data_IF_833400334237
#
_entry.id   IF_833400334237
#
_cell.length_a   1.000
_cell.length_b   1.000
_cell.length_c   1.000
_cell.angle_alpha   90.00
_cell.angle_beta   90.00
_cell.angle_gamma   90.00
#
_symmetry.space_group_name_H-M   'P 1'
#
loop_
_entity.id
_entity.type
_entity.pdbx_description
1 polymer ?
#
# COMPACT_ATOMS: atom_id res chain seq x y z
N UNK A 1 0.58 -40.11 14.38
CA UNK A 1 1.45 -39.89 12.98
C UNK A 1 0.59 -39.47 11.87
N UNK A 2 -0.67 -40.35 11.27
CA UNK A 2 -1.53 -39.77 10.33
C UNK A 2 -1.91 -38.42 10.48
N UNK A 3 -3.02 -38.02 11.72
CA UNK A 3 -2.78 -36.82 11.75
C UNK A 3 -2.07 -35.83 11.50
N UNK A 4 -0.53 -35.83 12.05
CA UNK A 4 0.21 -35.09 11.27
C UNK A 4 1.22 -34.76 9.86
N UNK A 5 0.71 -36.13 9.43
CA UNK A 5 0.97 -36.25 7.58
C UNK A 5 0.07 -35.88 6.97
N UNK A 6 -1.39 -35.97 7.99
CA UNK A 6 -2.55 -35.41 7.05
C UNK A 6 -2.44 -33.14 7.24
N UNK A 7 -2.33 -33.03 8.15
CA UNK A 7 -1.86 -31.69 8.51
C UNK A 7 -0.90 -31.29 7.86
N UNK A 8 0.27 -31.76 7.46
CA UNK A 8 1.65 -31.34 6.58
C UNK A 8 1.00 -31.19 5.14
N UNK A 9 0.38 -32.36 4.86
CA UNK A 9 -0.37 -32.53 3.48
C UNK A 9 -1.16 -31.69 3.38
N UNK A 10 -1.85 -31.23 3.81
CA UNK A 10 -3.07 -30.18 3.88
C UNK A 10 -2.79 -28.57 3.56
N UNK A 11 -1.36 -28.63 4.66
CA UNK A 11 -0.28 -27.22 4.52
C UNK A 11 0.24 -27.42 3.16
N UNK A 12 0.88 -27.96 2.66
CA UNK A 12 1.53 -28.77 1.67
C UNK A 12 0.58 -28.37 0.41
N UNK A 13 -0.65 -28.54 0.34
CA UNK A 13 -1.82 -28.29 -0.76
C UNK A 13 -2.18 -26.71 -0.67
N UNK A 14 -2.22 -26.18 0.88
CA UNK A 14 -2.21 -25.11 0.88
C UNK A 14 -1.43 -23.88 0.17
N UNK A 15 -0.21 -24.17 0.50
CA UNK A 15 0.73 -23.55 -0.06
C UNK A 15 1.02 -24.16 -1.70
N UNK A 16 0.89 -24.77 -2.26
CA UNK A 16 0.85 -25.01 -3.39
C UNK A 16 0.06 -24.01 -4.51
N UNK A 17 -1.56 -24.42 -3.71
CA UNK A 17 -2.59 -22.97 -4.21
C UNK A 17 -2.67 -22.03 -3.96
N UNK A 18 -2.10 -21.86 -3.00
CA UNK A 18 -1.34 -20.33 -2.66
C UNK A 18 -0.51 -19.62 -3.72
N UNK A 19 0.33 -20.23 -4.27
CA UNK A 19 1.41 -19.96 -5.24
C UNK A 19 0.88 -19.65 -6.46
N UNK A 20 -0.40 -19.94 -7.16
CA UNK A 20 -0.36 -19.64 -8.15
C UNK A 20 -0.40 -18.07 -8.01
N UNK A 21 -0.25 -17.09 -8.74
CA UNK A 21 0.25 -15.66 -9.31
C UNK A 21 -1.69 -15.45 -8.47
N UNK A 22 -1.30 -14.68 -7.23
CA UNK A 22 -2.54 -14.13 -6.69
C UNK A 22 -2.91 -13.06 -8.13
N UNK A 23 -4.67 -13.29 -8.04
CA UNK A 23 -5.20 -12.07 -8.80
C UNK A 23 -4.79 -10.69 -8.85
N UNK A 24 -4.69 -10.30 -9.94
CA UNK A 24 -3.81 -8.76 -10.34
C UNK A 24 -4.60 -7.61 -9.44
N UNK A 25 -3.78 -7.02 -8.57
CA UNK A 25 -4.04 -5.89 -7.62
C UNK A 25 -5.11 -4.97 -8.68
N UNK A 26 -5.77 -3.71 -8.08
CA UNK A 26 -6.90 -3.13 -8.16
C UNK A 26 -6.39 -2.31 -8.08
N UNK A 27 -6.15 -1.06 -8.96
CA UNK A 27 -6.70 0.57 -8.46
C UNK A 27 -8.14 0.89 -8.58
N UNK A 28 -8.28 2.14 -6.99
CA UNK A 28 -9.24 2.09 -6.73
C UNK A 28 -9.44 3.46 -6.17
N UNK A 29 -10.83 3.99 -6.28
CA UNK A 29 -11.17 5.13 -5.50
C UNK A 29 -10.44 5.35 -3.80
N UNK A 30 -9.78 5.88 -3.74
CA UNK A 30 -9.01 6.03 -2.37
C UNK A 30 -10.04 5.18 -1.48
N UNK A 31 -11.07 6.29 -1.16
CA UNK A 31 -11.94 6.65 0.36
C UNK A 31 -12.99 5.30 0.34
N UNK A 32 -13.43 4.50 -1.11
CA UNK A 32 -14.96 3.84 -1.37
C UNK A 32 -14.27 2.99 -1.88
N UNK A 33 -13.39 2.64 -1.67
CA UNK A 33 -13.10 1.38 -2.64
C UNK A 33 -13.26 0.42 -3.71
N UNK A 34 -14.55 2.09 -4.39
CA UNK A 34 -15.27 1.47 -5.75
C UNK A 34 -14.03 1.57 -7.19
N UNK A 35 -14.27 0.79 -7.77
CA UNK A 35 -13.78 0.60 -9.33
C UNK A 35 -13.47 2.02 -9.78
N UNK A 36 -12.41 2.39 -10.23
CA UNK A 36 -12.36 3.30 -11.40
C UNK A 36 -13.72 2.98 -12.80
N UNK A 37 -13.78 4.53 -13.25
CA UNK A 37 -14.80 4.08 -13.92
C UNK A 37 -14.23 3.30 -15.44
N UNK A 38 -15.55 2.66 -16.28
CA UNK A 38 -15.04 1.70 -17.65
C UNK A 38 -14.55 2.85 -18.44
N UNK A 39 -13.19 2.27 -19.55
CA UNK A 39 -12.52 3.21 -20.50
C UNK A 39 -13.23 3.05 -21.64
N UNK A 40 -13.71 4.32 -22.25
CA UNK A 40 -13.97 4.31 -24.13
C UNK A 40 -12.35 4.11 -24.63
N UNK A 41 -12.18 2.72 -25.28
CA UNK A 41 -10.82 2.41 -25.71
C UNK A 41 -10.60 3.18 -27.01
N UNK A 42 -11.87 4.22 -27.10
CA UNK A 42 -11.16 4.99 -28.96
C UNK A 42 -10.93 6.40 -28.37
N UNK A 43 -11.21 6.85 -26.72
CA UNK A 43 -10.55 7.91 -26.66
C UNK A 43 -8.64 7.83 -26.39
N UNK A 44 -8.48 6.88 -25.70
CA UNK A 44 -6.72 6.55 -25.59
C UNK A 44 -6.10 5.85 -26.63
N UNK A 45 -5.27 6.65 -26.39
CA UNK A 45 -3.61 5.99 -27.44
C UNK A 45 -3.55 4.81 -28.05
N UNK A 46 -3.43 4.63 -29.48
CA UNK A 46 -3.11 3.01 -29.68
C UNK A 46 -2.16 2.48 -28.59
N UNK A 47 -0.86 3.49 -28.70
CA UNK A 47 0.52 2.94 -27.89
C UNK A 47 0.03 2.76 -26.47
N UNK A 48 -0.53 3.28 -26.10
CA UNK A 48 -1.01 3.14 -24.19
C UNK A 48 -1.78 2.04 -24.33
N UNK A 49 -2.75 1.29 -25.78
CA UNK A 49 -3.48 0.43 -25.12
C UNK A 49 -2.73 -1.20 -25.93
N UNK A 50 -1.50 -1.03 -26.55
CA UNK A 50 -0.50 -2.14 -26.74
C UNK A 50 0.73 -2.17 -25.70
N UNK A 51 0.85 -1.00 -25.03
CA UNK A 51 1.57 -1.22 -24.18
C UNK A 51 0.83 -2.23 -22.41
N UNK A 52 -0.27 -1.45 -22.46
CA UNK A 52 -1.10 -2.21 -21.54
C UNK A 52 -1.64 -3.61 -21.71
N UNK A 53 -1.70 -4.59 -22.84
CA UNK A 53 -1.62 -5.51 -22.67
C UNK A 53 -0.54 -6.21 -23.04
N UNK A 54 0.64 -5.37 -23.55
CA UNK A 54 2.06 -6.16 -23.56
C UNK A 54 2.44 -6.73 -22.03
N UNK A 55 2.05 -5.39 -21.07
CA UNK A 55 2.80 -5.52 -19.73
C UNK A 55 1.74 -6.46 -19.29
N UNK A 56 0.27 -6.47 -19.33
CA UNK A 56 -0.10 -7.57 -18.93
C UNK A 56 0.54 -9.32 -18.68
N UNK A 57 0.47 -8.82 -20.23
CA UNK A 57 1.31 -10.27 -21.11
C UNK A 57 2.22 -10.99 -19.99
N UNK A 58 3.11 -9.56 -19.80
CA UNK A 58 4.50 -10.09 -19.45
C UNK A 58 4.30 -10.38 -17.66
N UNK A 59 3.51 -10.39 -16.57
CA UNK A 59 2.63 -10.73 -15.63
C UNK A 59 1.83 -11.78 -15.86
N UNK A 60 1.54 -12.16 -16.60
CA UNK A 60 0.30 -13.34 -16.95
C UNK A 60 0.32 -14.08 -18.31
N UNK A 61 1.41 -14.78 -18.41
CA UNK A 61 1.16 -14.94 -19.77
C UNK A 61 0.55 -16.04 -20.37
N UNK A 62 0.18 -16.84 -19.50
CA UNK A 62 -0.53 -17.91 -19.68
C UNK A 62 -1.88 -17.61 -19.29
N UNK A 63 -2.39 -16.74 -18.50
CA UNK A 63 -3.89 -16.25 -18.02
C UNK A 63 -4.38 -15.31 -18.68
N UNK A 64 -5.32 -15.38 -19.77
CA UNK A 64 -6.43 -14.58 -20.92
C UNK A 64 -6.57 -13.67 -19.96
N UNK A 65 -7.62 -14.26 -19.33
CA UNK A 65 -8.71 -13.67 -18.16
C UNK A 65 -8.25 -12.39 -17.22
N UNK A 66 -6.93 -12.83 -16.67
CA UNK A 66 -5.62 -11.97 -15.79
C UNK A 66 -5.48 -11.17 -16.32
N UNK A 67 -5.06 -11.32 -18.06
CA UNK A 67 -4.40 -10.07 -18.79
C UNK A 67 -5.25 -9.51 -19.21
N UNK A 68 -6.61 -9.66 -19.94
CA UNK A 68 -7.74 -8.71 -19.93
C UNK A 68 -8.05 -7.93 -18.22
N UNK A 69 -7.68 -8.53 -17.71
CA UNK A 69 -8.24 -7.95 -16.03
C UNK A 69 -7.45 -6.45 -15.78
N UNK A 70 -6.04 -7.10 -15.90
CA UNK A 70 -4.75 -6.28 -15.83
C UNK A 70 -4.78 -4.88 -16.43
N UNK A 71 -5.09 -5.12 -17.69
CA UNK A 71 -4.95 -3.78 -19.00
C UNK A 71 -6.41 -3.54 -19.01
N UNK A 72 -7.17 -3.54 -18.91
CA UNK A 72 -8.51 -2.95 -18.31
C UNK A 72 -8.33 -1.93 -17.27
N UNK A 73 -7.80 -2.34 -15.98
CA UNK A 73 -7.46 -1.57 -14.55
C UNK A 73 -6.00 -0.52 -15.13
N UNK A 74 -5.45 -0.66 -15.93
CA UNK A 74 -4.12 -0.04 -16.20
C UNK A 74 -5.11 1.16 -17.29
N UNK A 75 -5.34 1.00 -18.14
CA UNK A 75 -5.90 2.01 -18.82
C UNK A 75 -6.93 2.60 -18.35
N UNK A 76 -7.95 2.12 -17.14
CA UNK A 76 -8.68 3.20 -16.39
C UNK A 76 -7.67 3.98 -15.24
N UNK A 77 -6.84 3.40 -15.08
CA UNK A 77 -5.65 3.97 -14.16
C UNK A 77 -4.95 5.49 -15.09
N UNK A 78 -4.46 4.91 -16.23
CA UNK A 78 -3.81 6.35 -17.11
C UNK A 78 -4.77 7.08 -17.61
N UNK A 79 -6.11 6.85 -17.71
CA UNK A 79 -7.02 7.89 -17.99
C UNK A 79 -7.41 8.93 -16.55
N UNK A 80 -7.68 8.10 -15.47
CA UNK A 80 -7.69 8.80 -14.40
C UNK A 80 -6.18 10.04 -14.15
N UNK A 81 -5.59 9.39 -14.58
CA UNK A 81 -3.68 9.94 -14.33
C UNK A 81 -3.68 10.92 -15.02
N UNK A 82 -4.26 10.88 -16.32
CA UNK A 82 -4.07 11.75 -17.71
C UNK A 82 -3.47 13.13 -17.36
N UNK A 83 -4.06 13.73 -16.32
CA UNK A 83 -4.36 15.25 -15.97
C UNK A 83 -3.89 15.59 -14.66
N UNK A 84 -2.97 14.56 -14.07
CA UNK A 84 -2.54 14.71 -12.36
C UNK A 84 -1.26 14.99 -12.50
N UNK A 85 -0.64 16.15 -11.88
CA UNK A 85 0.67 16.04 -11.66
C UNK A 85 1.72 15.22 -10.55
N UNK A 86 0.89 15.16 -9.38
CA UNK A 86 1.14 14.01 -8.29
C UNK A 86 0.01 13.01 -7.78
N UNK A 87 0.60 11.95 -7.98
CA UNK A 87 -0.31 10.49 -7.97
C UNK A 87 0.08 9.92 -6.35
N UNK A 88 -0.93 10.51 -5.45
CA UNK A 88 -0.64 10.07 -4.29
C UNK A 88 -1.60 8.40 -4.24
N UNK A 89 -0.67 7.49 -4.06
CA UNK A 89 -0.90 6.10 -3.41
C UNK A 89 -1.39 5.67 -2.24
N UNK A 90 -2.15 5.01 -1.83
CA UNK A 90 -2.45 4.76 -0.17
C UNK A 90 -2.26 3.19 -0.61
N UNK A 91 -1.00 2.33 -0.07
CA UNK A 91 -1.45 1.26 -0.22
C UNK A 91 -1.66 1.20 2.03
N UNK A 92 -2.87 0.63 1.27
CA UNK A 92 -3.26 -0.23 3.39
C UNK A 92 -2.52 -1.52 3.55
N UNK A 93 -2.39 -1.26 5.04
CA UNK A 93 -2.05 -2.56 6.22
C UNK A 93 -3.10 -3.35 6.03
N UNK A 94 -2.58 -4.44 7.42
CA UNK A 94 -3.13 -6.11 7.15
C UNK A 94 -3.36 -6.49 5.88
N UNK A 95 -4.07 -6.73 5.29
CA UNK A 95 -4.38 -7.76 4.11
C UNK A 95 -4.31 -6.88 2.65
N UNK A 96 -4.43 -5.63 3.07
CA UNK A 96 -4.31 -4.73 1.72
C UNK A 96 -5.27 -4.45 0.86
N UNK A 97 -6.81 -4.59 1.59
CA UNK A 97 -7.68 -4.23 0.94
C UNK A 97 -8.77 -2.95 1.54
N UNK A 98 -7.96 -2.84 2.34
CA UNK A 98 -8.68 -1.59 3.08
C UNK A 98 -9.33 -0.25 2.51
N UNK A 99 -10.28 0.24 2.23
CA UNK A 99 -9.97 1.66 1.87
C UNK A 99 -9.84 2.74 3.27
N UNK A 100 -9.27 4.07 2.46
CA UNK A 100 -8.85 4.77 3.22
C UNK A 100 -9.68 5.56 4.22
N UNK A 101 -10.91 5.56 3.83
CA UNK A 101 -12.31 5.67 4.90
C UNK A 101 -12.42 5.01 6.42
N UNK A 102 -12.04 3.99 6.31
CA UNK A 102 -11.65 2.68 7.16
C UNK A 102 -10.48 2.92 7.87
N UNK A 103 -9.80 3.54 7.51
CA UNK A 103 -8.04 3.94 8.14
C UNK A 103 -8.00 4.90 8.77
N UNK A 104 -9.17 4.86 9.65
CA UNK A 104 -9.59 6.67 10.27
C UNK A 104 -8.62 7.72 10.06
N UNK A 105 -7.40 7.12 11.26
CA UNK A 105 -6.15 8.27 11.46
C UNK A 105 -5.51 8.17 10.45
N UNK A 106 -5.07 7.25 9.60
CA UNK A 106 -4.56 7.45 8.16
C UNK A 106 -5.40 8.40 7.49
N UNK A 107 -6.55 7.98 7.59
CA UNK A 107 -7.50 8.96 6.33
C UNK A 107 -6.90 10.72 6.48
N UNK A 108 -6.78 11.11 8.18
CA UNK A 108 -6.76 12.54 7.98
C UNK A 108 -5.48 13.09 7.63
N UNK A 109 -4.23 12.16 7.34
CA UNK A 109 -2.61 11.89 7.21
C UNK A 109 -3.12 12.57 5.75
N UNK A 110 -3.84 11.66 5.03
CA UNK A 110 -3.57 11.57 3.39
C UNK A 110 -4.60 12.54 3.35
N UNK A 111 -5.73 12.90 3.53
CA UNK A 111 -6.05 14.37 3.57
C UNK A 111 -5.88 15.47 3.60
N UNK A 112 -4.83 15.76 4.67
CA UNK A 112 -4.27 17.01 4.53
C UNK A 112 -2.67 16.92 3.76
N UNK A 113 -2.26 15.43 3.30
CA UNK A 113 -1.12 15.49 2.05
C UNK A 113 -1.69 16.44 0.86
N UNK A 114 -3.25 15.58 0.73
CA UNK A 114 -4.04 15.86 -0.60
C UNK A 114 -4.03 17.53 -0.53
N UNK A 115 -4.85 18.51 0.66
CA UNK A 115 -5.05 19.53 0.93
C UNK A 115 -3.42 20.54 0.62
N UNK A 116 -2.46 20.02 0.97
CA UNK A 116 -0.78 20.57 1.23
C UNK A 116 -0.89 20.60 -0.53
N UNK A 117 -1.35 20.05 -0.83
CA UNK A 117 -1.01 19.95 -3.02
C UNK A 117 -1.62 21.07 -3.34
N UNK A 118 -2.79 20.59 -3.34
CA UNK A 118 -3.64 21.57 -3.88
C UNK A 118 -3.30 22.99 -3.49
N UNK A 119 -3.34 23.36 -2.16
CA UNK A 119 -2.51 24.88 -1.94
C UNK A 119 -1.25 25.23 -2.40
N UNK A 120 -0.80 24.47 -3.40
CA UNK A 120 0.58 24.47 -3.91
C UNK A 120 -0.04 24.54 -5.43
N UNK A 121 -1.17 24.58 -5.55
CA UNK A 121 -1.99 24.63 -6.84
C UNK A 121 -1.38 23.22 -7.99
N UNK A 122 -1.18 22.53 -7.32
CA UNK A 122 -1.16 20.73 -8.00
C UNK A 122 -2.58 20.05 -8.54
N UNK A 123 -2.24 19.12 -9.39
CA UNK A 123 -3.52 18.58 -9.82
C UNK A 123 -3.39 16.92 -9.18
N UNK A 124 -3.57 16.90 -7.86
CA UNK A 124 -3.71 15.62 -7.47
C UNK A 124 -4.29 14.40 -7.53
N UNK A 125 -4.17 13.23 -7.52
CA UNK A 125 -5.70 12.23 -7.80
C UNK A 125 -4.83 11.45 -6.15
N UNK A 126 -5.98 10.93 -5.19
CA UNK A 126 -5.50 10.12 -4.69
C UNK A 126 -6.55 8.43 -4.59
N UNK A 127 -5.60 7.29 -4.87
CA UNK A 127 -6.46 6.27 -5.67
C UNK A 127 -5.71 5.00 -4.38
N UNK A 128 -6.32 4.26 -4.08
CA UNK A 128 -5.86 3.14 -3.31
C UNK A 128 -5.56 1.63 -4.04
N UNK A 129 -4.50 1.62 -3.84
CA UNK A 129 -4.05 0.28 -4.50
C UNK A 129 -4.30 -1.36 -3.65
N UNK A 130 -5.78 -1.97 -3.91
CA UNK A 130 -6.15 -2.69 -3.79
C UNK A 130 -4.96 -4.88 -3.96
N UNK A 131 -4.40 -5.07 -3.11
CA UNK A 131 -3.86 -5.99 -3.10
C UNK A 131 -4.39 -7.14 -2.65
N UNK A 132 -5.33 -7.46 -2.44
CA UNK A 132 -5.97 -8.76 -2.06
C UNK A 132 -7.29 -8.34 -2.18
N UNK A 133 -8.25 -9.74 -2.13
CA UNK A 133 -9.40 -10.22 -2.50
C UNK A 133 -10.06 -10.36 -0.85
N UNK A 134 -11.20 -9.71 0.05
CA UNK A 134 -11.94 -10.94 0.82
C UNK A 134 -12.12 -12.18 0.70
N UNK A 135 -11.67 -13.16 0.73
CA UNK A 135 -11.57 -14.48 0.11
C UNK A 135 -10.63 -15.20 1.39
N UNK A 136 -10.97 -16.15 1.67
CA UNK A 136 -9.85 -17.25 2.70
C UNK A 136 -8.57 -17.67 2.19
N UNK A 137 -8.54 -17.39 0.87
CA UNK A 137 -7.19 -17.91 -0.14
C UNK A 137 -6.40 -16.08 0.09
N UNK A 138 -7.52 -15.10 -0.13
CA UNK A 138 -6.85 -13.33 0.20
C UNK A 138 -6.07 -13.44 1.47
N UNK A 139 -6.96 -14.20 2.69
CA UNK A 139 -6.35 -13.74 3.98
C UNK A 139 -4.79 -14.76 3.89
N UNK A 140 -4.71 -16.38 3.12
CA UNK A 140 -3.82 -17.21 3.38
C UNK A 140 -2.82 -16.35 2.08
N UNK A 141 -2.94 -16.02 1.50
CA UNK A 141 -1.59 -15.65 0.49
C UNK A 141 -1.48 -13.77 1.30
N UNK A 142 -2.05 -13.28 1.50
CA UNK A 142 -1.25 -12.22 2.36
C UNK A 142 -0.66 -12.58 3.67
N UNK A 143 -1.15 -14.15 4.39
CA UNK A 143 0.10 -14.33 5.49
C UNK A 143 1.35 -14.50 4.83
N UNK A 144 1.45 -15.31 3.90
CA UNK A 144 2.44 -15.87 3.05
C UNK A 144 3.08 -14.94 2.78
N UNK A 145 2.41 -13.54 1.69
CA UNK A 145 3.12 -12.02 1.34
C UNK A 145 3.62 -11.44 2.33
N UNK A 146 3.25 -11.61 3.46
CA UNK A 146 3.74 -10.72 4.87
C UNK A 146 5.05 -10.72 4.86
N UNK A 147 5.50 -11.98 4.99
CA UNK A 147 6.57 -12.94 4.50
C UNK A 147 7.27 -11.76 4.00
N UNK A 148 8.64 -11.36 4.19
CA UNK A 148 9.40 -10.25 3.46
C UNK A 148 10.26 -10.88 2.05
N UNK A 149 9.94 -12.21 1.83
CA UNK A 149 9.90 -12.93 0.35
C UNK A 149 8.95 -12.52 -0.71
N UNK A 150 7.85 -12.48 -0.32
CA UNK A 150 6.76 -12.09 -1.35
C UNK A 150 7.36 -11.06 -2.30
N UNK A 151 7.90 -10.94 -3.79
CA UNK A 151 8.24 -10.19 -4.68
C UNK A 151 7.34 -9.91 -5.77
N UNK A 152 6.02 -10.84 -5.80
CA UNK A 152 5.26 -11.04 -6.77
C UNK A 152 4.26 -9.63 -6.93
N UNK A 153 3.81 -9.50 -5.61
CA UNK A 153 3.00 -8.15 -6.06
C UNK A 153 4.06 -7.10 -6.02
N UNK A 154 4.79 -6.66 -5.08
CA UNK A 154 5.42 -5.17 -5.54
C UNK A 154 5.95 -5.41 -6.91
N UNK A 155 6.41 -6.68 -7.55
CA UNK A 155 6.74 -6.19 -8.84
C UNK A 155 6.05 -5.72 -10.07
N UNK A 156 4.53 -6.36 -9.61
CA UNK A 156 3.59 -5.81 -10.23
C UNK A 156 2.84 -4.29 -10.27
N UNK A 157 3.09 -4.03 -8.96
CA UNK A 157 3.11 -2.84 -8.79
C UNK A 157 4.17 -1.91 -9.49
N UNK A 158 5.09 -2.33 -9.32
CA UNK A 158 6.61 -1.48 -10.16
C UNK A 158 6.11 -1.43 -11.21
N UNK A 159 5.72 -2.53 -11.93
CA UNK A 159 5.50 -2.59 -13.61
C UNK A 159 4.66 -1.59 -13.93
N UNK A 160 3.32 -1.61 -12.82
CA UNK A 160 2.44 -0.23 -13.11
C UNK A 160 2.53 0.86 -13.51
N UNK A 161 3.74 0.82 -12.40
CA UNK A 161 3.93 3.02 -12.26
C UNK A 161 5.24 2.86 -13.66
N UNK A 162 5.84 1.69 -13.81
CA UNK A 162 6.46 1.98 -15.36
C UNK A 162 5.93 2.18 -16.48
N UNK A 163 4.51 1.67 -16.61
CA UNK A 163 3.70 1.67 -17.37
C UNK A 163 3.20 3.36 -17.59
N UNK A 164 2.64 3.65 -16.19
CA UNK A 164 2.17 5.13 -16.09
C UNK A 164 3.28 6.34 -16.50
N UNK A 165 4.60 6.00 -15.73
CA UNK A 165 5.61 7.12 -16.43
C UNK A 165 6.05 6.98 -18.37
N UNK A 166 5.82 6.18 -18.73
CA UNK A 166 6.28 5.85 -20.00
C UNK A 166 5.55 6.60 -20.76
N UNK A 167 4.12 6.37 -20.35
CA UNK A 167 2.90 7.60 -21.27
C UNK A 167 2.57 8.84 -20.43
N UNK A 168 3.17 8.70 -19.01
CA UNK A 168 3.03 10.40 -17.61
C UNK A 168 4.15 11.12 -17.56
N UNK A 169 5.16 11.40 -18.46
CA UNK A 169 6.99 11.37 -17.75
C UNK A 169 6.98 11.93 -16.73
N UNK A 170 5.86 12.87 -16.24
CA UNK A 170 6.30 14.34 -15.86
C UNK A 170 5.12 14.09 -14.31
N UNK A 171 4.40 12.82 -14.40
CA UNK A 171 3.57 12.11 -13.03
C UNK A 171 4.83 11.69 -11.84
N UNK A 172 4.86 12.72 -10.71
CA UNK A 172 5.30 12.23 -9.55
C UNK A 172 4.41 11.31 -8.59
N UNK A 173 4.80 10.23 -7.84
CA UNK A 173 3.99 9.39 -7.43
C UNK A 173 4.41 9.50 -5.79
N UNK A 174 3.68 9.32 -5.06
CA UNK A 174 3.66 9.65 -3.83
C UNK A 174 3.30 8.07 -3.02
N UNK A 175 3.66 7.44 -2.44
CA UNK A 175 3.34 6.30 -1.85
C UNK A 175 3.26 6.39 -0.11
N UNK A 176 1.75 6.19 -0.27
CA UNK A 176 1.37 6.41 1.78
C UNK A 176 1.18 5.04 1.71
N UNK A 177 1.76 4.51 3.26
CA UNK A 177 1.39 3.00 3.44
C UNK A 177 1.39 3.22 4.70
N UNK A 178 0.26 2.29 5.61
CA UNK A 178 0.48 1.72 6.77
C UNK A 178 0.76 0.05 6.90
N UNK A 179 1.53 0.18 8.52
CA UNK A 179 1.97 -1.35 8.76
C UNK A 179 2.52 -2.33 7.62
N UNK A 180 1.57 -3.80 7.20
CA UNK A 180 1.86 -4.49 6.21
C UNK A 180 1.91 -3.69 4.99
N UNK A 181 1.51 -3.03 4.37
CA UNK A 181 1.73 -1.64 3.23
C UNK A 181 3.05 -0.76 3.30
N UNK A 182 3.55 -0.86 4.14
CA UNK A 182 4.71 -0.45 4.16
C UNK A 182 5.59 -1.15 3.50
N UNK A 183 5.80 -2.70 4.31
CA UNK A 183 6.51 -4.11 3.28
C UNK A 183 6.64 -3.74 1.82
N UNK A 184 5.27 -3.68 1.19
CA UNK A 184 4.87 -3.70 0.17
C UNK A 184 5.53 -2.29 -0.91
N UNK A 185 4.91 -0.42 -0.33
CA UNK A 185 5.52 0.29 -0.47
C UNK A 185 7.30 0.42 -0.96
N UNK A 186 8.04 -0.19 0.25
CA UNK A 186 9.40 -0.70 0.45
C UNK A 186 9.90 -1.45 -0.80
N UNK A 187 9.80 -2.47 -1.02
CA UNK A 187 9.81 -3.01 -1.73
C UNK A 187 9.63 -2.76 -3.40
N UNK A 188 8.91 -1.97 -3.35
CA UNK A 188 9.13 -1.58 -4.83
C UNK A 188 9.31 -0.42 -5.25
N UNK A 189 10.02 0.60 -4.31
CA UNK A 189 11.18 1.37 -4.09
C UNK A 189 11.98 1.04 -3.78
N UNK A 190 12.38 -0.25 -3.86
CA UNK A 190 13.61 -0.47 -3.67
C UNK A 190 13.98 -1.57 -4.98
N UNK A 191 13.02 -1.68 -5.54
CA UNK A 191 12.88 -2.42 -7.34
C UNK A 191 12.81 -1.37 -8.25
N UNK A 192 13.22 0.06 -7.98
CA UNK A 192 12.97 1.30 -8.33
C UNK A 192 13.93 2.08 -8.05
N UNK A 193 15.35 1.87 -7.59
CA UNK A 193 16.28 2.73 -7.00
C UNK A 193 16.75 3.93 -7.48
N UNK A 194 16.32 4.28 -8.94
CA UNK A 194 16.65 5.44 -10.19
C UNK A 194 15.60 6.14 -10.47
N UNK A 195 14.52 5.44 -10.06
CA UNK A 195 13.17 6.28 -10.55
C UNK A 195 12.99 7.88 -9.23
N UNK A 196 13.50 8.79 -9.65
CA UNK A 196 13.26 10.10 -8.72
C UNK A 196 12.18 10.68 -8.86
N UNK A 197 10.60 10.24 -9.24
CA UNK A 197 9.88 10.59 -9.24
C UNK A 197 8.98 9.54 -8.30
N UNK A 198 9.43 8.49 -7.75
CA UNK A 198 9.07 8.21 -6.83
C UNK A 198 9.41 8.29 -5.23
N UNK A 199 8.24 8.10 -4.70
CA UNK A 199 8.58 8.12 -2.94
C UNK A 199 7.57 7.93 -2.03
N UNK A 200 8.12 7.48 -0.87
CA UNK A 200 7.35 7.20 0.14
C UNK A 200 7.24 7.41 1.13
N UNK A 201 5.62 7.86 2.01
CA UNK A 201 5.50 7.76 3.58
C UNK A 201 5.26 6.50 4.05
N UNK A 202 5.75 5.90 5.12
CA UNK A 202 5.49 4.61 5.93
C UNK A 202 5.24 4.88 7.14
N UNK A 203 4.19 4.55 7.78
CA UNK A 203 3.71 4.49 9.05
C UNK A 203 3.87 2.81 9.72
N UNK A 204 4.73 2.76 10.96
CA UNK A 204 4.23 1.46 11.66
C UNK A 204 4.68 0.54 10.65
N UNK A 205 5.79 0.33 10.14
CA UNK A 205 6.35 -0.93 9.65
C UNK A 205 6.56 -1.93 10.63
N UNK A 206 6.22 -3.38 10.01
CA UNK A 206 6.69 -4.40 10.82
C UNK A 206 7.99 -5.01 11.28
N UNK A 207 8.09 -4.98 12.73
CA UNK A 207 9.56 -4.78 13.10
C UNK A 207 10.24 -6.17 12.51
N UNK A 208 9.72 -7.00 11.96
CA UNK A 208 10.57 -8.16 11.23
C UNK A 208 10.98 -7.48 9.61
N UNK A 209 10.37 -6.36 8.96
CA UNK A 209 11.03 -6.03 8.04
C UNK A 209 11.91 -4.72 7.97
N UNK A 210 13.27 -5.12 7.57
CA UNK A 210 14.44 -4.09 7.58
C UNK A 210 13.69 -3.12 6.52
N UNK A 211 13.21 -1.61 6.90
CA UNK A 211 13.18 -0.50 5.74
C UNK A 211 14.49 -0.07 4.50
N UNK A 212 14.55 -0.61 3.34
CA UNK A 212 15.56 -0.16 2.70
C UNK A 212 15.27 1.70 3.06
N UNK A 213 16.57 2.43 3.31
CA UNK A 213 16.71 3.60 3.56
C UNK A 213 17.37 4.51 2.66
N UNK A 214 16.50 5.61 2.28
CA UNK A 214 16.61 6.25 1.10
C UNK A 214 15.69 7.61 1.67
N UNK A 215 16.34 9.04 0.89
CA UNK A 215 16.02 10.29 1.05
C UNK A 215 14.34 10.17 0.28
N UNK A 216 14.22 9.22 -0.38
CA UNK A 216 12.80 8.64 -0.92
C UNK A 216 12.18 8.59 0.15
N UNK A 217 12.40 8.40 1.33
CA UNK A 217 11.31 7.38 1.87
C UNK A 217 11.52 7.94 3.39
N UNK A 218 10.40 8.36 3.85
CA UNK A 218 9.69 8.95 5.24
C UNK A 218 9.29 7.36 5.85
N UNK A 219 10.03 7.20 6.84
CA UNK A 219 9.47 6.16 7.91
C UNK A 219 8.87 6.50 9.70
N UNK A 220 8.45 6.28 9.85
CA UNK A 220 7.66 6.81 11.11
C UNK A 220 7.19 5.74 11.70
N UNK A 221 7.73 4.90 12.71
CA UNK A 221 7.98 4.15 14.17
C UNK A 221 7.36 4.45 15.10
N UNK A 222 6.78 5.51 15.38
CA UNK A 222 6.19 6.27 16.75
C UNK A 222 5.24 7.28 15.73
N UNK A 223 4.22 7.90 16.73
CA UNK A 223 3.39 8.97 16.34
C UNK A 223 3.91 10.15 17.57
N UNK A 224 4.74 10.36 18.05
CA UNK A 224 5.41 10.99 18.79
C UNK A 224 5.50 11.01 20.20
N UNK A 225 4.32 10.59 20.45
CA UNK A 225 3.75 10.25 22.39
C UNK A 225 4.36 8.96 22.77
N UNK A 226 4.01 8.14 22.30
CA UNK A 226 4.85 6.42 22.22
C UNK A 226 4.85 5.61 21.07
N UNK A 227 6.78 5.33 21.82
CA UNK A 227 7.24 4.25 20.28
C UNK A 227 6.05 3.25 19.99
N UNK A 228 5.85 2.89 18.86
CA UNK A 228 4.74 1.92 18.22
C UNK A 228 5.16 0.64 18.52
N UNK A 229 4.71 0.00 19.19
CA UNK A 229 4.73 -1.51 19.85
C UNK A 229 4.89 -2.44 18.79
N UNK A 230 3.97 -2.43 17.66
CA UNK A 230 4.49 -3.20 16.93
C UNK A 230 5.44 -3.13 16.12
N UNK A 231 5.94 -1.85 15.57
CA UNK A 231 7.11 -1.80 14.53
C UNK A 231 8.49 -1.26 15.17
N UNK A 232 8.63 -1.77 16.78
CA UNK A 232 9.65 -2.08 17.25
C UNK A 232 9.81 -3.35 18.29
N UNK A 233 8.80 -4.58 17.81
CA UNK A 233 8.50 -5.88 18.22
C UNK A 233 8.39 -5.87 19.99
N UNK A 234 8.01 -4.60 20.64
CA UNK A 234 7.91 -4.31 22.23
C UNK A 234 6.36 -5.20 22.49
N UNK A 235 6.67 -7.07 22.08
CA UNK A 235 5.52 -7.69 22.33
C UNK A 235 5.01 -7.18 23.93
N UNK A 236 5.72 -7.41 24.95
CA UNK A 236 5.36 -7.42 26.12
C UNK A 236 4.34 -6.22 26.39
N UNK A 237 4.30 -5.01 25.88
CA UNK A 237 3.67 -4.00 26.24
C UNK A 237 2.38 -4.06 24.94
N UNK A 238 2.16 -5.07 23.87
CA UNK A 238 0.99 -5.30 23.40
C UNK A 238 0.22 -6.25 24.09
N UNK A 239 0.77 -7.18 24.68
CA UNK A 239 0.30 -8.32 25.75
C UNK A 239 -0.17 -7.83 26.59
N UNK A 240 0.25 -6.81 27.37
CA UNK A 240 -0.26 -5.98 28.52
C UNK A 240 -1.14 -4.83 28.50
N UNK A 241 -1.32 -4.15 27.05
CA UNK A 241 -2.45 -3.56 26.47
C UNK A 241 -3.88 -4.29 26.44
N UNK A 242 -3.68 -5.85 25.85
CA UNK A 242 -4.25 -6.52 25.36
C UNK A 242 -4.88 -7.02 26.85
N UNK A 243 -4.47 -7.10 27.92
CA UNK A 243 -5.16 -7.81 29.17
C UNK A 243 -5.51 -6.28 29.89
N UNK A 244 -5.20 -5.55 29.31
CA UNK A 244 -5.56 -4.48 30.02
C UNK A 244 -6.62 -3.79 29.73
N UNK A 245 -6.96 -3.75 28.46
CA UNK A 245 -8.17 -3.99 27.59
C UNK A 245 -9.38 -5.21 28.12
N UNK A 246 -8.84 -6.47 28.05
CA UNK A 246 -9.82 -7.19 28.95
C UNK A 246 -10.56 -7.03 30.09
N UNK A 247 -9.69 -6.20 30.64
CA UNK A 247 -10.18 -5.93 32.58
C UNK A 247 -10.52 -4.42 32.01
N UNK A 248 -11.10 -3.76 30.91
CA UNK A 248 -11.89 -2.40 31.05
C UNK A 248 -10.83 -1.29 31.15
N UNK A 249 -9.90 -1.34 30.69
CA UNK A 249 -8.61 -0.40 30.68
C UNK A 249 -8.39 -0.01 29.53
N UNK A 250 -8.14 1.43 29.18
CA UNK A 250 -7.78 1.65 27.59
C UNK A 250 -6.56 2.41 28.02
N UNK A 251 -5.30 1.85 26.94
CA UNK A 251 -3.82 2.65 26.62
C UNK A 251 -4.14 4.43 26.63
N UNK A 252 -2.77 5.03 27.25
CA UNK A 252 -3.02 6.68 26.74
C UNK A 252 -2.81 6.25 25.40
N UNK A 253 -2.13 5.80 24.74
CA UNK A 253 -1.71 5.77 23.60
C UNK A 253 -2.55 4.78 22.68
N UNK A 254 -3.78 4.44 22.08
CA UNK A 254 -4.19 3.50 21.56
C UNK A 254 -4.00 3.13 19.95
N UNK A 255 -3.88 1.81 19.47
CA UNK A 255 -3.60 1.39 17.88
C UNK A 255 -3.92 -0.52 17.74
N UNK A 256 -4.35 -0.61 16.78
CA UNK A 256 -4.36 -2.40 16.64
C UNK A 256 -3.78 -2.31 15.45
N UNK A 257 -3.14 -3.63 15.22
CA UNK A 257 -3.08 -4.88 14.05
C UNK A 257 -3.71 -6.01 14.17
N UNK A 258 -3.36 -6.74 12.83
CA UNK A 258 -4.03 -8.17 12.40
C UNK A 258 -5.39 -8.03 13.42
N UNK A 259 -6.70 -6.69 12.67
CA UNK A 259 -7.89 -6.56 13.29
C UNK A 259 -8.56 -6.16 15.02
N UNK A 260 -7.50 -6.71 15.54
CA UNK A 260 -7.93 -6.41 16.78
C UNK A 260 -6.98 -6.46 18.13
N UNK A 261 -5.46 -7.05 17.81
CA UNK A 261 -4.35 -6.76 18.38
C UNK A 261 -3.98 -5.51 19.20
N UNK A 262 -4.24 -5.07 20.17
CA UNK A 262 -3.67 -3.95 21.16
C UNK A 262 -2.61 -3.38 20.83
N UNK A 263 -1.90 -2.40 19.97
CA UNK A 263 -0.42 -2.48 19.71
C UNK A 263 0.02 -0.56 19.97
N UNK A 264 -0.14 -0.68 21.24
CA UNK A 264 0.48 1.20 21.60
C UNK A 264 1.40 1.42 21.04
N UNK A 265 0.86 3.11 20.32
CA UNK A 265 1.62 3.80 19.45
C UNK A 265 1.92 3.76 17.62
N UNK A 266 1.15 2.70 17.33
CA UNK A 266 0.12 2.15 16.40
C UNK A 266 -0.74 2.99 15.95
N UNK A 267 -0.88 3.97 16.27
CA UNK A 267 -1.78 4.86 15.92
C UNK A 267 -1.43 6.47 15.25
N UNK A 268 -1.96 6.84 14.41
CA UNK A 268 -1.24 7.96 13.51
C UNK A 268 -2.42 8.41 12.49
N UNK A 269 -2.32 9.77 13.09
CA UNK A 269 -3.45 10.48 12.48
C UNK A 269 -2.68 12.13 12.76
N UNK A 270 -3.67 13.15 12.27
CA UNK A 270 -2.70 13.99 11.48
C UNK A 270 -3.13 15.26 12.67
N UNK A 271 -4.16 15.01 13.62
CA UNK A 271 -4.56 16.20 14.27
C UNK A 271 -4.01 16.12 15.62
N UNK A 272 -3.66 14.90 16.14
CA UNK A 272 -3.67 14.67 17.56
C UNK A 272 -2.03 14.22 17.65
N UNK A 273 -1.11 14.08 16.67
CA UNK A 273 0.59 13.61 16.67
C UNK A 273 1.00 14.72 15.65
N UNK A 274 1.38 16.10 16.29
CA UNK A 274 2.61 17.39 15.70
C UNK A 274 3.86 16.68 15.20
N UNK A 275 4.27 15.43 15.73
CA UNK A 275 5.56 15.30 15.35
C UNK A 275 5.62 14.20 14.08
N UNK A 276 4.10 13.79 13.58
CA UNK A 276 3.60 13.38 12.38
C UNK A 276 3.44 14.41 10.97
N UNK A 277 2.62 15.51 11.48
CA UNK A 277 2.53 16.72 10.62
C UNK A 277 4.09 17.28 10.77
N UNK A 278 5.04 17.45 11.37
CA UNK A 278 6.49 18.13 11.22
C UNK A 278 7.04 17.09 10.38
N UNK A 279 7.45 16.03 10.30
CA UNK A 279 7.68 15.43 9.75
C UNK A 279 7.43 15.11 8.11
N UNK A 280 5.73 14.64 7.90
CA UNK A 280 5.43 14.76 6.59
C UNK A 280 4.98 16.14 5.68
N UNK A 281 4.80 17.81 6.52
CA UNK A 281 5.83 18.73 6.02
C UNK A 281 7.00 19.07 5.65
N UNK A 282 8.17 18.68 6.37
CA UNK A 282 9.04 18.76 6.38
C UNK A 282 9.50 17.85 4.64
N UNK A 283 8.73 16.35 5.15
CA UNK A 283 9.71 15.68 3.78
C UNK A 283 8.69 16.45 2.70
N UNK A 284 7.56 16.64 2.39
CA UNK A 284 6.84 17.41 1.51
C UNK A 284 7.44 18.42 0.96
N UNK A 285 8.08 19.44 1.68
CA UNK A 285 8.84 21.04 1.54
C UNK A 285 10.44 20.24 0.66
N UNK A 286 10.86 19.29 1.20
CA UNK A 286 12.10 18.99 0.58
C UNK A 286 11.51 18.12 -0.92
N UNK A 287 10.76 17.49 -1.20
CA UNK A 287 10.39 16.49 -2.38
C UNK A 287 9.70 17.38 -3.62
N UNK A 288 8.91 17.89 -3.01
CA UNK A 288 7.90 18.58 -4.15
C UNK A 288 7.29 20.03 -4.02
N UNK A 289 8.40 20.58 -3.90
CA UNK A 289 8.64 22.35 -3.85
C UNK A 289 7.78 22.44 -5.36
N UNK A 290 7.87 22.10 -6.46
CA UNK A 290 6.76 22.32 -8.07
C UNK A 290 5.78 20.74 -8.00
N UNK A 291 4.74 21.27 -8.79
CA UNK A 291 3.87 20.85 -9.09
C UNK A 291 4.67 21.18 -10.98
N UNK A 292 4.59 20.00 -11.45
CA UNK A 292 5.84 20.05 -12.97
C UNK A 292 7.47 19.63 -12.38
#
# INVERSE_FOLDING_TARGET
MIIAIAVIIALGLIVVFSWQMPDPGKMRHAFTALPLPPVILSQVPGTVRDDALEMAKSLHPRDKTKRIKLAADLLATYESLKNTDIFVLFNSGGYGWTALDKASGYATIVNAIEDEFITRHCRVLVLNYQRAYRSLRGYISEILNAGAKSVSKPRELALRLKFLWHHLPNLKVLMCAESNGTVMSNQVIKMLPEEERLFSIEFGPPFWYDNYVSDRVLNMRSNGVVPDAFSYGHWSRAFKANWDALRGKSPASPGNVLLYIGAPGHDYNWQDYPLIRENVLRFLNKHFNSCK
#
